data_IF_986495628686
#
_entry.id   IF_986495628686
#
_cell.length_a   1.000
_cell.length_b   1.000
_cell.length_c   1.000
_cell.angle_alpha   90.00
_cell.angle_beta   90.00
_cell.angle_gamma   90.00
#
_symmetry.space_group_name_H-M   'P 1'
#
loop_
_entity.id
_entity.type
_entity.pdbx_description
1 polymer ?
#
# COMPACT_ATOMS: atom_id res chain seq x y z
N UNK A 1 -0.91 12.08 12.40
CA UNK A 1 -0.39 12.65 11.33
C UNK A 1 -1.04 12.06 9.93
N UNK A 2 -1.71 12.77 9.18
CA UNK A 2 -2.56 12.34 7.45
C UNK A 2 -1.28 11.58 7.15
N UNK A 3 -1.70 10.38 6.58
CA UNK A 3 -0.93 9.03 5.50
C UNK A 3 -1.76 9.04 4.53
N UNK A 4 -1.42 8.68 3.45
CA UNK A 4 -2.35 9.02 2.20
C UNK A 4 -1.66 7.19 1.56
N UNK A 5 -2.41 6.47 1.26
CA UNK A 5 -1.67 4.97 0.98
C UNK A 5 -2.52 4.87 -0.57
N UNK A 6 -1.19 5.98 -1.71
CA UNK A 6 -1.90 5.14 -3.18
C UNK A 6 -1.52 4.16 -3.28
N UNK A 7 -2.23 3.89 -4.69
CA UNK A 7 -1.95 1.79 -5.08
C UNK A 7 -1.74 2.50 -6.21
N UNK A 8 -0.42 1.69 -6.67
CA UNK A 8 0.26 1.93 -7.86
C UNK A 8 0.41 0.54 -8.76
N UNK A 9 0.53 0.32 -9.59
CA UNK A 9 0.69 -0.56 -10.45
C UNK A 9 2.20 0.12 -11.58
N UNK A 10 2.47 -0.95 -12.79
CA UNK A 10 3.30 -0.32 -13.65
C UNK A 10 2.76 0.86 -14.56
N UNK A 11 1.61 0.90 -14.61
CA UNK A 11 1.00 1.72 -15.93
C UNK A 11 -0.08 2.72 -14.73
N UNK A 12 -0.57 2.56 -13.86
CA UNK A 12 -1.37 3.07 -13.83
C UNK A 12 -1.36 3.82 -11.61
N UNK A 13 -2.19 4.70 -11.46
CA UNK A 13 -1.76 5.38 -10.23
C UNK A 13 -3.40 5.47 -9.65
N UNK A 14 -3.88 4.92 -8.13
CA UNK A 14 -4.68 5.23 -8.21
C UNK A 14 -4.51 6.33 -6.41
N UNK A 15 -5.16 7.61 -6.46
CA UNK A 15 -4.87 8.34 -5.49
C UNK A 15 -5.52 8.00 -4.35
N UNK A 16 -5.55 7.84 -3.08
CA UNK A 16 -6.51 8.40 -1.91
C UNK A 16 -6.48 9.35 -1.35
N UNK A 17 -7.37 10.17 -1.50
CA UNK A 17 -8.25 11.57 -0.96
C UNK A 17 -8.25 11.57 0.38
N UNK A 18 -8.34 10.58 0.79
CA UNK A 18 -9.05 10.50 2.50
C UNK A 18 -7.74 10.46 3.57
N UNK A 19 -6.46 9.69 2.94
CA UNK A 19 -5.88 9.22 4.23
C UNK A 19 -6.25 8.33 5.60
N UNK A 20 -5.12 8.16 6.35
CA UNK A 20 -5.34 7.90 7.59
C UNK A 20 -4.78 8.14 8.46
N UNK A 21 -5.36 9.43 9.86
CA UNK A 21 -4.64 9.86 11.04
C UNK A 21 -3.62 8.43 11.71
N UNK A 22 -2.42 8.73 11.51
CA UNK A 22 -1.80 7.86 12.30
C UNK A 22 -0.76 8.53 13.10
N UNK A 23 0.34 7.74 14.10
CA UNK A 23 0.73 8.74 15.28
C UNK A 23 2.24 8.68 14.87
N UNK A 24 2.77 7.73 13.38
CA UNK A 24 4.30 7.84 12.65
C UNK A 24 3.95 7.09 11.60
N UNK A 25 5.29 7.52 10.75
CA UNK A 25 5.12 6.49 9.66
C UNK A 25 5.60 5.04 9.97
N UNK A 26 6.00 4.33 11.04
CA UNK A 26 5.95 3.42 10.84
C UNK A 26 4.69 2.91 11.65
N UNK A 27 3.97 3.51 11.98
CA UNK A 27 2.51 2.83 12.06
C UNK A 27 1.80 2.94 11.18
N UNK A 28 2.30 4.15 10.16
CA UNK A 28 1.75 4.01 8.56
C UNK A 28 2.12 2.86 7.86
N UNK A 29 3.13 2.49 7.95
CA UNK A 29 4.08 1.31 7.63
C UNK A 29 3.50 -0.07 8.11
N UNK A 30 2.76 -0.22 8.86
CA UNK A 30 2.38 -1.57 9.12
C UNK A 30 1.15 -1.59 9.12
N UNK A 31 0.41 -0.37 8.56
CA UNK A 31 -1.06 -0.27 8.27
C UNK A 31 -1.48 -0.80 7.17
N UNK A 32 -0.39 0.37 6.18
CA UNK A 32 0.13 -0.36 4.75
C UNK A 32 0.17 -2.15 4.30
N UNK A 33 1.29 -3.00 5.19
CA UNK A 33 1.57 -3.49 5.23
C UNK A 33 0.27 -4.89 5.48
N UNK A 34 -0.60 -4.60 6.60
CA UNK A 34 -1.78 -5.35 6.49
C UNK A 34 -2.99 -5.10 5.65
N UNK A 35 -3.02 -3.87 4.98
CA UNK A 35 -3.72 -3.66 4.04
C UNK A 35 -3.78 -4.49 2.96
N UNK A 36 -2.28 -3.86 2.35
CA UNK A 36 -1.73 -4.79 1.58
C UNK A 36 -1.64 -6.63 1.53
N UNK A 37 -1.71 -7.08 2.28
CA UNK A 37 -2.03 -8.65 2.61
C UNK A 37 -3.59 -8.78 2.17
N UNK A 38 -4.14 -7.83 2.65
CA UNK A 38 -5.64 -8.10 2.45
C UNK A 38 -6.11 -8.30 0.90
N UNK A 39 -5.82 -7.34 0.45
CA UNK A 39 -5.51 -7.06 -0.94
C UNK A 39 -5.04 -8.06 -2.14
N UNK A 40 -4.05 -8.75 -1.03
CA UNK A 40 -3.18 -9.60 -2.11
C UNK A 40 -3.90 -11.19 -1.98
N UNK A 41 -5.01 -11.28 -0.37
CA UNK A 41 -5.42 -12.51 -0.26
C UNK A 41 -6.57 -12.61 -1.55
N UNK A 42 -7.22 -11.53 -1.87
CA UNK A 42 -8.27 -11.12 -2.55
C UNK A 42 -7.79 -11.43 -4.08
N UNK A 43 -6.85 -10.95 -4.65
CA UNK A 43 -6.19 -10.59 -5.57
C UNK A 43 -5.80 -12.35 -6.15
N UNK A 44 -5.31 -12.88 -4.87
CA UNK A 44 -5.03 -14.44 -5.10
C UNK A 44 -6.30 -14.89 -5.49
N UNK A 45 -7.54 -14.68 -4.49
CA UNK A 45 -8.90 -15.46 -4.74
C UNK A 45 -9.45 -15.32 -6.00
N UNK A 46 -9.06 -14.35 -6.67
CA UNK A 46 -9.98 -14.34 -8.06
C UNK A 46 -8.81 -14.32 -9.16
N UNK A 47 -7.55 -15.35 -8.86
CA UNK A 47 -7.05 -15.35 -9.48
C UNK A 47 -6.34 -14.03 -10.54
N UNK A 48 -6.29 -12.70 -10.03
CA UNK A 48 -5.54 -12.02 -10.72
C UNK A 48 -4.13 -11.43 -10.04
N UNK A 49 -3.16 -10.86 -11.52
CA UNK A 49 -1.63 -10.58 -11.04
C UNK A 49 -1.56 -9.24 -9.73
N UNK A 50 -0.68 -9.90 -9.35
CA UNK A 50 -0.15 -8.80 -7.99
C UNK A 50 0.86 -8.17 -8.27
N UNK A 51 1.74 -9.02 -9.46
CA UNK A 51 3.01 -8.13 -9.57
C UNK A 51 2.99 -7.11 -9.88
N UNK A 52 4.04 -6.07 -9.80
CA UNK A 52 4.10 -4.80 -9.75
C UNK A 52 3.15 -3.92 -8.84
N UNK A 53 2.54 -4.79 -8.31
CA UNK A 53 1.46 -3.73 -7.32
C UNK A 53 2.15 -3.30 -6.36
N UNK A 54 2.05 -2.15 -5.17
CA UNK A 54 2.50 -1.41 -4.62
C UNK A 54 1.89 -0.20 -3.99
N UNK A 55 1.75 0.09 -2.26
CA UNK A 55 0.90 0.95 -2.17
C UNK A 55 2.84 2.58 -2.26
N UNK A 56 2.24 3.50 -2.32
CA UNK A 56 3.23 4.51 -1.72
C UNK A 56 2.60 5.39 -0.79
N UNK A 57 2.98 5.15 0.50
CA UNK A 57 2.86 6.03 1.70
C UNK A 57 3.03 7.61 0.84
N UNK A 58 2.18 8.48 1.33
CA UNK A 58 2.87 10.08 0.91
C UNK A 58 2.02 10.61 2.41
N UNK A 59 2.86 11.70 2.44
CA UNK A 59 2.00 12.93 3.10
C UNK A 59 0.77 13.65 2.20
N UNK A 60 0.46 14.73 3.26
CA UNK A 60 -0.65 15.67 2.74
C UNK A 60 0.06 16.56 1.90
N UNK A 61 1.22 16.58 1.55
CA UNK A 61 1.27 17.43 0.31
C UNK A 61 2.10 16.58 -1.12
N UNK A 62 1.40 15.16 -0.86
CA UNK A 62 1.67 14.25 -1.69
C UNK A 62 3.06 13.95 -2.40
N UNK A 63 3.97 14.27 -0.93
CA UNK A 63 5.39 13.48 -1.13
C UNK A 63 4.80 12.04 -0.89
N UNK A 64 5.97 11.59 -1.56
CA UNK A 64 5.89 9.77 -1.26
C UNK A 64 7.24 10.12 -0.24
N UNK A 65 6.48 9.19 1.22
CA UNK A 65 7.65 8.96 2.55
C UNK A 65 7.73 7.61 2.41
N UNK A 66 7.23 6.65 1.95
CA UNK A 66 7.71 5.03 1.93
C UNK A 66 6.66 4.33 0.70
N UNK A 67 7.52 3.00 0.69
CA UNK A 67 6.87 1.86 -0.57
C UNK A 67 6.82 0.61 0.06
N UNK A 68 5.53 0.17 -0.10
CA UNK A 68 5.34 -1.12 0.54
C UNK A 68 4.79 -2.40 -0.87
N UNK A 69 6.00 -3.38 -1.13
CA UNK A 69 5.53 -3.78 -2.37
C UNK A 69 4.91 -5.24 -2.16
N UNK A 70 4.05 -5.26 -2.73
CA UNK A 70 2.68 -6.64 -2.54
C UNK A 70 3.39 -7.93 -2.38
N UNK A 71 4.19 -8.40 -3.08
CA UNK A 71 5.42 -9.19 -2.81
C UNK A 71 6.29 -9.41 -1.68
N UNK A 72 6.60 -7.97 -0.77
CA UNK A 72 7.28 -8.06 0.34
C UNK A 72 6.70 -8.29 1.20
N UNK A 73 5.09 -8.54 1.47
CA UNK A 73 3.69 -9.33 2.34
C UNK A 73 3.74 -10.57 2.18
N UNK A 74 4.24 -11.02 1.21
CA UNK A 74 3.81 -12.90 1.17
C UNK A 74 4.75 -13.33 1.22
N UNK A 75 4.94 -14.44 2.43
CA UNK A 75 5.93 -15.31 3.03
C UNK A 75 5.76 -16.70 2.26
N UNK A 76 7.22 -17.49 1.45
CA UNK A 76 7.23 -18.20 0.27
C UNK A 76 7.74 -19.86 1.30
N UNK A 77 8.57 -18.95 2.48
CA UNK A 77 8.82 -20.32 3.29
C UNK A 77 8.11 -20.69 4.65
#
# INVERSE_FOLDING_TARGET
MLYYFNLCSDDWIDIDQQGVDLPTLEDARREADRAAREMVAELVLENRRIDGLRFEIADQDGNRLETVRFRDVIRFE
#
